data_IF_744234741789
#
_entry.id   IF_744234741789
#
_cell.length_a   1.000
_cell.length_b   1.000
_cell.length_c   1.000
_cell.angle_alpha   90.00
_cell.angle_beta   90.00
_cell.angle_gamma   90.00
#
_symmetry.space_group_name_H-M   'P 1'
#
loop_
_entity.id
_entity.type
_entity.pdbx_description
1 polymer ?
#
# COMPACT_ATOMS: atom_id res chain seq x y z
N UNK A 1 -3.94 -5.98 -14.12
CA UNK A 1 -4.75 -6.01 -13.01
C UNK A 1 -6.23 -6.25 -12.54
N UNK A 2 -7.21 -6.06 -14.06
CA UNK A 2 -8.57 -6.18 -13.57
C UNK A 2 -9.34 -6.99 -12.78
N UNK A 3 -8.12 -8.31 -13.92
CA UNK A 3 -8.75 -9.47 -13.08
C UNK A 3 -8.48 -9.81 -11.66
N UNK A 4 -7.80 -8.79 -11.21
CA UNK A 4 -7.45 -8.96 -9.66
C UNK A 4 -7.85 -8.65 -8.60
N UNK A 5 -9.01 -7.43 -9.06
CA UNK A 5 -9.47 -6.44 -8.41
C UNK A 5 -10.18 -7.37 -7.11
N UNK A 6 -11.79 -8.49 -7.74
CA UNK A 6 -11.92 -9.39 -6.70
C UNK A 6 -11.56 -10.10 -5.78
N UNK A 7 -10.21 -10.67 -6.04
CA UNK A 7 -9.50 -10.98 -5.12
C UNK A 7 -8.37 -10.62 -4.30
N UNK A 8 -8.07 -9.18 -4.41
CA UNK A 8 -7.97 -8.17 -3.65
C UNK A 8 -9.25 -7.74 -2.29
N UNK A 9 -10.05 -6.98 -2.85
CA UNK A 9 -11.24 -7.23 -2.45
C UNK A 9 -11.58 -7.92 -1.08
N UNK A 10 -11.77 -9.34 -1.65
CA UNK A 10 -11.75 -10.46 -0.90
C UNK A 10 -10.68 -11.03 -0.13
N UNK A 11 -9.41 -10.59 0.04
CA UNK A 11 -8.31 -10.46 0.65
C UNK A 11 -8.49 -9.01 1.70
N UNK A 12 -8.77 -8.19 1.72
CA UNK A 12 -9.25 -7.13 2.63
C UNK A 12 -10.79 -7.41 3.31
N UNK A 13 -12.02 -7.89 2.89
CA UNK A 13 -12.62 -8.22 4.06
C UNK A 13 -12.01 -9.13 4.48
N UNK A 14 -11.79 -10.21 4.09
CA UNK A 14 -10.75 -11.20 5.44
C UNK A 14 -10.09 -10.43 6.47
N UNK A 15 -8.99 -9.83 5.97
CA UNK A 15 -8.28 -9.24 6.32
C UNK A 15 -8.89 -7.85 7.84
N UNK A 16 -10.06 -7.48 7.24
CA UNK A 16 -10.67 -7.07 8.45
C UNK A 16 -11.17 -7.81 9.45
N UNK A 17 -11.42 -8.93 8.81
CA UNK A 17 -12.34 -10.34 9.79
C UNK A 17 -11.37 -10.71 10.78
N UNK A 18 -10.18 -10.75 10.09
CA UNK A 18 -9.23 -11.37 10.80
C UNK A 18 -7.67 -10.40 10.69
N UNK A 19 -7.77 -9.73 11.58
CA UNK A 19 -7.03 -8.25 11.82
C UNK A 19 -5.69 -8.93 12.53
N UNK A 20 -4.67 -8.26 11.86
CA UNK A 20 -3.21 -8.53 13.11
C UNK A 20 -3.18 -8.12 14.34
N UNK A 21 -2.16 -8.23 14.94
CA UNK A 21 -1.52 -7.24 16.07
C UNK A 21 -1.14 -6.05 15.95
N UNK A 22 -0.84 -5.83 14.71
CA UNK A 22 -0.58 -4.26 14.37
C UNK A 22 -1.71 -4.07 13.25
N UNK A 23 -2.93 -4.32 13.43
CA UNK A 23 -3.99 -3.72 12.90
C UNK A 23 -4.31 -2.62 14.04
N UNK A 24 -5.01 -1.43 13.00
CA UNK A 24 -5.62 0.08 13.51
C UNK A 24 -6.75 0.18 13.04
N UNK A 25 -7.58 1.07 14.25
CA UNK A 25 -8.34 1.32 13.63
C UNK A 25 -8.83 2.88 14.41
N UNK A 26 -8.30 3.95 13.45
CA UNK A 26 -8.32 5.51 13.78
C UNK A 26 -10.24 5.81 13.62
N UNK A 27 -11.25 5.70 15.09
CA UNK A 27 -12.60 6.28 14.96
C UNK A 27 -12.49 7.84 15.01
N UNK A 28 -12.95 8.40 14.09
CA UNK A 28 -12.58 9.72 14.04
C UNK A 28 -14.17 10.15 13.75
N UNK A 29 -15.31 10.10 14.73
CA UNK A 29 -16.44 10.23 14.56
C UNK A 29 -17.46 9.61 13.63
N UNK A 30 -17.68 10.30 12.53
CA UNK A 30 -18.86 9.70 11.64
C UNK A 30 -17.69 8.33 10.72
N UNK A 31 -16.75 8.29 10.73
CA UNK A 31 -16.37 7.52 9.98
C UNK A 31 -14.83 6.35 10.88
N UNK A 32 -14.71 5.53 10.28
CA UNK A 32 -13.18 5.08 10.66
C UNK A 32 -12.47 5.09 9.37
N UNK A 33 -10.82 4.76 10.44
CA UNK A 33 -9.66 4.52 8.90
C UNK A 33 -9.03 3.23 9.65
N UNK A 34 -9.11 1.98 8.75
CA UNK A 34 -8.62 1.15 9.22
C UNK A 34 -7.17 0.92 8.23
N UNK A 35 -6.08 0.55 9.03
CA UNK A 35 -4.88 0.27 8.59
C UNK A 35 -4.21 -1.17 9.16
N UNK A 36 -3.64 -1.71 8.05
CA UNK A 36 -2.86 -2.70 9.14
C UNK A 36 -1.59 -3.56 7.56
N UNK A 37 -0.65 -4.27 8.16
CA UNK A 37 0.39 -4.35 7.48
C UNK A 37 1.42 -5.82 7.60
N UNK A 38 1.59 -5.97 6.71
CA UNK A 38 2.34 -7.59 6.56
C UNK A 38 1.53 -8.59 6.59
N UNK A 39 0.36 -8.29 6.08
CA UNK A 39 -0.61 -9.80 6.23
C UNK A 39 -0.37 -10.42 5.14
N UNK A 40 0.15 -10.66 3.78
CA UNK A 40 0.40 -11.49 2.75
C UNK A 40 0.62 -12.91 3.13
N UNK A 41 1.13 -13.28 3.74
CA UNK A 41 1.42 -14.93 4.88
C UNK A 41 0.17 -15.01 5.08
N UNK A 42 -0.29 -14.38 5.66
CA UNK A 42 -1.49 -14.98 6.26
C UNK A 42 -2.92 -14.84 5.69
N UNK A 43 -2.84 -13.74 4.59
CA UNK A 43 -4.45 -14.09 4.16
C UNK A 43 -4.01 -14.67 2.51
N UNK A 44 -4.73 -15.85 2.16
CA UNK A 44 -4.49 -16.29 1.84
C UNK A 44 -4.71 -15.78 -0.24
N UNK A 45 -5.58 -14.69 -0.24
CA UNK A 45 -5.67 -13.83 -1.43
C UNK A 45 -4.45 -13.04 -1.37
N UNK A 46 -3.90 -12.60 -0.56
CA UNK A 46 -2.83 -11.27 -0.28
C UNK A 46 -1.39 -12.41 -1.03
N UNK A 47 -1.55 -13.27 -0.35
CA UNK A 47 -0.29 -14.33 -0.56
C UNK A 47 -0.37 -14.86 -2.24
N UNK A 48 -2.04 -15.14 -3.02
CA UNK A 48 -1.76 -15.44 -4.28
C UNK A 48 -1.66 -13.91 -5.22
N UNK A 49 -1.77 -12.87 -4.60
CA UNK A 49 -1.29 -11.54 -5.64
C UNK A 49 -0.07 -11.07 -5.45
N UNK A 50 0.76 -11.47 -4.45
CA UNK A 50 2.13 -11.79 -4.48
C UNK A 50 3.20 -12.62 -5.35
N UNK A 51 2.22 -13.82 -5.40
CA UNK A 51 2.86 -14.70 -5.96
C UNK A 51 2.06 -15.12 -7.50
N UNK A 52 0.99 -14.89 -7.59
CA UNK A 52 0.66 -15.31 -9.21
C UNK A 52 0.39 -14.23 -10.20
N UNK A 53 0.42 -12.80 -9.53
CA UNK A 53 -0.10 -11.64 -10.18
C UNK A 53 1.24 -11.46 -10.67
N UNK A 54 0.98 -10.45 -11.89
CA UNK A 54 2.21 -9.70 -12.90
C UNK A 54 2.95 -8.44 -11.65
N UNK A 55 2.32 -8.77 -10.92
CA UNK A 55 2.97 -7.16 -10.02
C UNK A 55 4.81 -7.55 -9.91
N UNK A 56 5.36 -8.74 -9.72
CA UNK A 56 6.67 -9.13 -9.73
C UNK A 56 7.71 -8.78 -10.53
N UNK A 57 6.98 -9.16 -11.91
CA UNK A 57 7.27 -8.76 -12.91
C UNK A 57 7.48 -7.68 -13.39
N UNK A 58 6.17 -6.51 -13.37
CA UNK A 58 5.99 -5.25 -13.84
C UNK A 58 7.40 -4.66 -13.00
N UNK A 59 7.10 -4.93 -11.77
CA UNK A 59 8.21 -4.31 -10.46
C UNK A 59 9.63 -4.18 -10.85
N UNK A 60 9.81 -5.51 -11.36
CA UNK A 60 11.43 -5.97 -11.84
C UNK A 60 11.74 -5.28 -13.10
N UNK A 61 10.54 -5.13 -14.03
CA UNK A 61 10.64 -4.29 -15.45
C UNK A 61 10.77 -2.58 -14.90
N UNK A 62 10.13 -1.95 -14.27
CA UNK A 62 10.02 -0.61 -13.76
C UNK A 62 11.46 -0.39 -12.89
N UNK A 63 12.01 -0.69 -11.79
CA UNK A 63 13.25 -1.19 -11.41
C UNK A 63 14.71 -1.34 -12.24
N UNK A 64 14.03 -1.92 -13.62
CA UNK A 64 15.26 -2.50 -14.07
C UNK A 64 16.42 -3.46 -13.46
N UNK A 65 15.55 -4.51 -13.21
CA UNK A 65 16.05 -5.77 -12.37
C UNK A 65 15.78 -6.97 -13.10
N UNK A 66 16.54 -7.79 -12.75
CA UNK A 66 16.58 -9.19 -12.99
C UNK A 66 15.41 -9.93 -12.45
N UNK A 67 15.13 -9.60 -11.20
CA UNK A 67 13.82 -9.91 -9.85
C UNK A 67 13.38 -8.54 -9.00
N UNK A 68 12.35 -9.05 -8.71
CA UNK A 68 11.77 -8.12 -7.68
C UNK A 68 11.61 -9.10 -6.15
N UNK A 69 12.02 -8.39 -5.29
CA UNK A 69 12.13 -8.74 -3.92
C UNK A 69 10.44 -8.37 -3.69
N UNK A 70 9.40 -9.69 -2.79
CA UNK A 70 8.35 -8.87 -2.37
C UNK A 70 8.82 -8.32 -0.52
N UNK A 71 8.38 -6.71 -0.02
CA UNK A 71 8.72 -6.25 0.93
C UNK A 71 7.90 -6.83 2.11
N UNK A 72 6.65 -5.62 1.99
CA UNK A 72 4.94 -5.55 2.64
C UNK A 72 4.10 -5.75 1.57
N UNK A 73 2.85 -5.63 2.15
CA UNK A 73 1.68 -5.10 2.12
C UNK A 73 1.28 -4.17 2.97
N UNK A 74 0.43 -3.51 2.66
CA UNK A 74 -0.36 -2.27 3.60
C UNK A 74 -1.70 -2.21 3.33
N UNK A 75 -3.08 -2.86 3.49
CA UNK A 75 -4.71 -2.49 3.71
C UNK A 75 -4.58 -0.84 4.20
N UNK A 76 -5.13 -0.36 3.53
CA UNK A 76 -5.87 1.09 3.93
C UNK A 76 -7.26 1.12 3.59
N UNK A 77 -8.28 1.07 4.51
CA UNK A 77 -9.84 1.09 4.06
C UNK A 77 -9.95 2.45 4.91
N UNK A 78 -10.30 3.78 4.24
CA UNK A 78 -11.13 4.92 4.96
C UNK A 78 -12.16 5.11 4.48
N UNK A 79 -13.43 4.88 5.30
CA UNK A 79 -14.35 5.45 5.31
C UNK A 79 -15.30 6.58 5.41
N UNK A 80 -16.20 6.79 4.24
CA UNK A 80 -16.91 8.30 3.85
C UNK A 80 -16.93 9.15 5.54
N UNK A 81 -16.43 10.45 5.33
CA UNK A 81 -15.94 11.05 6.56
C UNK A 81 -15.19 11.30 7.54
N UNK A 82 -14.15 10.16 7.32
CA UNK A 82 -12.66 10.14 7.66
C UNK A 82 -11.90 10.93 6.90
N UNK A 83 -11.72 12.68 7.57
CA UNK A 83 -10.90 13.57 6.88
C UNK A 83 -9.54 13.80 7.52
N UNK A 84 -8.42 12.35 7.78
CA UNK A 84 -7.14 12.63 7.63
C UNK A 84 -6.33 12.95 7.00
N UNK A 85 -5.76 14.20 5.82
CA UNK A 85 -4.52 13.97 5.13
C UNK A 85 -3.77 13.08 5.36
N UNK A 86 -3.14 12.31 4.62
CA UNK A 86 -1.75 11.27 4.70
C UNK A 86 -0.63 13.09 4.28
N UNK A 87 -0.15 13.04 5.15
CA UNK A 87 1.27 13.68 5.06
C UNK A 87 1.99 13.72 4.03
N UNK A 88 2.54 15.14 3.12
CA UNK A 88 3.59 14.09 2.34
C UNK A 88 4.71 13.74 2.69
N UNK A 89 5.53 12.73 2.23
CA UNK A 89 6.42 12.26 2.18
C UNK A 89 6.90 11.07 1.20
N UNK A 90 8.49 10.90 1.67
CA UNK A 90 8.42 9.66 1.06
C UNK A 90 8.85 8.34 1.98
N UNK A 91 9.13 7.39 0.95
CA UNK A 91 8.18 6.14 2.10
C UNK A 91 9.86 5.50 2.56
N UNK A 92 10.93 5.34 1.80
CA UNK A 92 11.84 4.71 2.71
C UNK A 92 12.28 5.19 3.78
N UNK A 93 12.40 6.21 4.31
CA UNK A 93 12.63 6.74 5.54
C UNK A 93 11.71 6.18 6.65
N UNK A 94 10.73 5.66 6.27
CA UNK A 94 10.26 4.51 7.17
C UNK A 94 10.61 2.95 7.07
N UNK A 95 10.88 2.82 6.21
CA UNK A 95 11.57 1.19 5.71
C UNK A 95 12.76 1.08 6.05
N UNK A 96 13.38 -0.04 6.73
CA UNK A 96 14.47 -1.02 7.30
C UNK A 96 15.30 -1.68 5.70
N UNK A 97 14.99 -0.98 4.84
CA UNK A 97 15.43 -1.18 3.98
C UNK A 97 16.61 0.62 2.85
N UNK A 98 17.64 0.20 2.46
CA UNK A 98 18.22 1.26 1.33
C UNK A 98 18.13 1.28 -0.60
N UNK A 99 18.45 1.89 -0.76
CA UNK A 99 18.43 1.82 -1.97
C UNK A 99 17.73 2.49 -2.92
N UNK A 100 17.89 2.79 -4.61
CA UNK A 100 16.43 3.53 -5.13
C UNK A 100 15.79 2.48 -6.09
N UNK A 101 16.26 1.20 -6.05
CA UNK A 101 15.74 0.16 -6.83
C UNK A 101 14.25 -0.38 -6.60
N UNK A 102 13.61 0.62 -5.58
CA UNK A 102 12.41 0.08 -5.24
C UNK A 102 10.99 0.56 -5.84
N UNK A 103 9.78 0.33 -5.51
CA UNK A 103 8.35 0.75 -6.29
C UNK A 103 7.34 -0.01 -5.10
N UNK A 104 6.24 0.95 -5.17
CA UNK A 104 5.16 0.44 -4.72
C UNK A 104 4.51 0.77 -5.25
N UNK A 105 3.13 -0.61 -5.36
CA UNK A 105 2.13 -0.08 -6.51
C UNK A 105 0.68 0.07 -5.11
N UNK A 106 0.14 1.49 -5.72
CA UNK A 106 -0.76 1.64 -4.85
C UNK A 106 -2.00 1.23 -5.90
N UNK A 107 -3.06 0.16 -5.38
CA UNK A 107 -4.07 -0.16 -6.01
C UNK A 107 -5.34 0.12 -5.63
N UNK A 108 -6.33 0.91 -6.52
CA UNK A 108 -7.42 1.34 -5.35
C UNK A 108 -8.37 0.27 -6.08
N UNK A 109 -9.17 0.20 -5.01
CA UNK A 109 -9.79 -1.31 -5.33
C UNK A 109 -11.31 -0.11 -5.78
N UNK A 110 -11.71 0.10 -4.76
CA UNK A 110 -12.88 1.18 -5.22
C UNK A 110 -12.87 2.30 -5.86
N UNK A 111 -13.75 2.79 -6.53
CA UNK A 111 -13.57 3.99 -7.21
C UNK A 111 -12.98 5.40 -6.52
N UNK A 112 -12.02 5.93 -6.42
CA UNK A 112 -11.54 6.71 -5.58
C UNK A 112 -11.92 8.09 -6.89
N UNK A 113 -12.23 9.01 -6.15
CA UNK A 113 -12.39 10.65 -6.60
C UNK A 113 -11.66 11.81 -5.93
N UNK A 114 -11.87 11.74 -4.63
CA UNK A 114 -11.48 13.17 -3.38
C UNK A 114 -10.05 12.67 -2.88
N UNK A 115 -10.30 10.90 -2.38
CA UNK A 115 -9.18 11.20 -1.77
C UNK A 115 -8.10 9.92 -2.47
N UNK A 116 -7.36 10.56 -3.54
CA UNK A 116 -6.21 10.00 -4.69
C UNK A 116 -5.02 10.10 -4.52
N UNK A 117 -4.10 9.12 -4.28
CA UNK A 117 -2.53 9.35 -4.51
C UNK A 117 -2.12 10.70 -5.14
N UNK A 118 -1.60 11.35 -4.70
CA UNK A 118 -0.93 12.68 -5.65
C UNK A 118 0.77 12.42 -5.04
N UNK A 119 1.36 12.99 -5.95
CA UNK A 119 2.69 12.83 -7.05
C UNK A 119 3.38 13.75 -7.16
N UNK A 120 4.62 13.92 -6.69
CA UNK A 120 5.40 15.48 -7.27
C UNK A 120 6.53 14.74 -8.45
N UNK A 121 6.49 14.95 -9.32
CA UNK A 121 6.91 14.37 -10.56
C UNK A 121 8.56 15.03 -10.44
N UNK A 122 9.78 13.73 -10.45
CA UNK A 122 10.88 13.88 -10.09
C UNK A 122 11.18 14.09 -8.75
N UNK A 123 10.30 13.83 -7.79
CA UNK A 123 10.80 13.80 -6.12
C UNK A 123 11.59 13.47 -5.75
N UNK A 124 11.43 11.52 -6.31
CA UNK A 124 12.38 10.31 -6.44
C UNK A 124 13.75 10.77 -6.29
N UNK A 125 14.73 12.15 -6.90
CA UNK A 125 15.52 12.24 -7.27
C UNK A 125 16.04 13.25 -6.46
N UNK A 126 15.73 14.41 -5.87
CA UNK A 126 16.04 15.10 -3.96
C UNK A 126 16.87 14.54 -3.54
N UNK A 127 18.35 15.31 -3.00
CA UNK A 127 18.96 14.72 -2.37
C UNK A 127 18.42 14.44 -0.90
N UNK A 128 18.13 15.58 -0.21
CA UNK A 128 17.18 15.07 1.14
C UNK A 128 16.12 14.59 1.21
N UNK A 129 15.69 13.44 1.76
CA UNK A 129 14.07 12.59 1.61
C UNK A 129 13.51 13.63 2.70
N UNK A 130 11.99 13.28 1.97
CA UNK A 130 10.91 14.16 2.88
C UNK A 130 10.35 13.11 3.89
N UNK A 131 10.72 13.34 4.91
CA UNK A 131 9.76 12.65 6.25
C UNK A 131 8.22 13.16 6.62
N UNK A 132 7.56 12.28 7.38
CA UNK A 132 6.52 13.38 7.07
C UNK A 132 6.51 13.80 8.32
N UNK A 133 5.70 15.14 7.90
CA UNK A 133 5.76 16.15 8.89
C UNK A 133 4.71 15.68 9.91
N UNK A 134 4.94 15.63 10.97
CA UNK A 134 3.53 15.93 12.42
C UNK A 134 2.72 16.36 12.18
#
# INVERSE_FOLDING_TARGET
FKDWVDVIADGIERNIQNRSATASDIAGGKGSFFDDYCNWERIPEFFRIVRESPAAELAAAVMQSRSAQFFHDHVLVKEPGTQKPTPWHQDIPYYFVDGSQTVSFWIPIDPVKEATLRLIAGSHKWEKMVLPVR
#
